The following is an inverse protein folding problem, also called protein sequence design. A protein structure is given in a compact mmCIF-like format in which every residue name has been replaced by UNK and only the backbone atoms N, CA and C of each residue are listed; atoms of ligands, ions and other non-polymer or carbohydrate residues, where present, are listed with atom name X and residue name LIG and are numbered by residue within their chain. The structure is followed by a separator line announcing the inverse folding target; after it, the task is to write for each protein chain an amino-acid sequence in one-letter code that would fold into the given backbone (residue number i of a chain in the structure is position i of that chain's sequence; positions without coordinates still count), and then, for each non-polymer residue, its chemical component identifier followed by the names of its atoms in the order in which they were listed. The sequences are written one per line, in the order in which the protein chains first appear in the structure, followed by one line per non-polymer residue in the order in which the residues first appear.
data_IF_828766919656
#
_entry.id   IF_828766919656
#
_cell.length_a   1.000
_cell.length_b   1.000
_cell.length_c   1.000
_cell.angle_alpha   90.00
_cell.angle_beta   90.00
_cell.angle_gamma   90.00
#
_symmetry.space_group_name_H-M   'P 1'
#
loop_
_entity.id
_entity.type
_entity.pdbx_description
1 polymer ?
#
# COMPACT_ATOMS: atom_id res chain seq x y z
N UNK A 1 10.49 -2.23 -3.82
CA UNK A 1 9.96 -1.30 -2.79
C UNK A 1 8.45 -1.51 -2.59
N UNK A 2 7.98 -1.43 -1.34
CA UNK A 2 6.56 -1.64 -1.01
C UNK A 2 6.21 -3.11 -0.75
N UNK A 3 4.98 -3.50 -1.08
CA UNK A 3 4.41 -4.85 -0.88
C UNK A 3 3.73 -5.37 -2.16
N UNK A 4 3.19 -6.59 -2.12
CA UNK A 4 2.51 -7.24 -3.27
C UNK A 4 1.12 -7.74 -2.87
N UNK A 5 0.13 -6.84 -2.91
CA UNK A 5 -1.27 -7.05 -2.50
C UNK A 5 -2.20 -6.35 -3.51
N UNK A 6 -3.38 -6.90 -3.81
CA UNK A 6 -4.38 -6.23 -4.65
C UNK A 6 -5.04 -5.04 -3.93
N UNK A 7 -5.73 -4.20 -4.69
CA UNK A 7 -6.53 -3.07 -4.20
C UNK A 7 -7.72 -2.76 -5.12
N UNK A 8 -8.72 -2.04 -4.58
CA UNK A 8 -10.01 -1.74 -5.24
C UNK A 8 -10.30 -0.24 -5.41
N UNK A 9 -9.60 0.61 -4.65
CA UNK A 9 -9.70 2.08 -4.70
C UNK A 9 -8.36 2.77 -4.38
N UNK A 10 -7.98 2.84 -3.10
CA UNK A 10 -6.77 3.53 -2.57
C UNK A 10 -6.65 3.39 -1.05
N UNK A 11 -7.67 3.81 -0.28
CA UNK A 11 -7.71 3.69 1.20
C UNK A 11 -7.57 2.25 1.70
N UNK A 12 -7.99 1.27 0.91
CA UNK A 12 -7.85 -0.16 1.25
C UNK A 12 -6.38 -0.64 1.25
N UNK A 13 -5.47 0.09 0.60
CA UNK A 13 -4.03 -0.17 0.62
C UNK A 13 -3.33 0.46 1.84
N UNK A 14 -3.87 1.53 2.44
CA UNK A 14 -3.33 2.09 3.70
C UNK A 14 -3.34 1.07 4.86
N UNK A 15 -4.39 0.24 4.99
CA UNK A 15 -4.45 -0.86 5.98
C UNK A 15 -3.21 -1.77 5.94
N UNK A 16 -2.91 -2.49 4.83
CA UNK A 16 -1.75 -3.37 4.75
C UNK A 16 -0.42 -2.62 4.73
N UNK A 17 -0.33 -1.41 4.14
CA UNK A 17 0.90 -0.62 4.18
C UNK A 17 1.31 -0.22 5.62
N UNK A 18 0.38 0.33 6.40
CA UNK A 18 0.66 0.76 7.78
C UNK A 18 0.98 -0.44 8.69
N UNK A 19 0.22 -1.53 8.54
CA UNK A 19 0.43 -2.77 9.30
C UNK A 19 1.74 -3.50 8.95
N UNK A 20 2.21 -3.38 7.69
CA UNK A 20 3.53 -3.87 7.26
C UNK A 20 4.72 -3.07 7.85
N UNK A 21 4.48 -1.87 8.38
CA UNK A 21 5.50 -1.00 8.99
C UNK A 21 5.96 0.16 8.10
N UNK A 22 5.43 0.29 6.88
CA UNK A 22 5.70 1.41 5.97
C UNK A 22 4.89 2.66 6.35
N UNK A 23 5.22 3.82 5.75
CA UNK A 23 4.59 5.12 6.04
C UNK A 23 3.48 5.47 5.03
N UNK A 24 3.85 5.65 3.77
CA UNK A 24 2.88 5.90 2.70
C UNK A 24 2.13 4.63 2.30
N UNK A 25 0.97 4.80 1.66
CA UNK A 25 0.19 3.71 1.08
C UNK A 25 -0.82 4.22 0.05
N UNK A 26 -0.77 3.68 -1.18
CA UNK A 26 -1.76 3.97 -2.23
C UNK A 26 -1.88 2.82 -3.25
N UNK A 27 -3.04 2.72 -3.89
CA UNK A 27 -3.26 1.82 -5.03
C UNK A 27 -2.63 2.44 -6.29
N UNK A 28 -1.66 1.75 -6.91
CA UNK A 28 -0.98 2.14 -8.16
C UNK A 28 -0.75 0.91 -9.04
N UNK A 29 -0.76 1.06 -10.36
CA UNK A 29 -0.59 -0.05 -11.32
C UNK A 29 -1.52 -1.28 -11.03
N UNK A 30 -2.69 -1.05 -10.43
CA UNK A 30 -3.65 -2.09 -10.00
C UNK A 30 -3.23 -2.90 -8.75
N UNK A 31 -2.28 -2.39 -7.95
CA UNK A 31 -1.67 -3.05 -6.78
C UNK A 31 -1.36 -2.07 -5.66
N UNK A 32 -1.25 -2.58 -4.44
CA UNK A 32 -0.89 -1.78 -3.28
C UNK A 32 0.60 -1.42 -3.31
N UNK A 33 0.91 -0.13 -3.13
CA UNK A 33 2.25 0.44 -3.10
C UNK A 33 2.43 1.21 -1.78
N UNK A 34 3.58 0.99 -1.15
CA UNK A 34 4.00 1.64 0.08
C UNK A 34 5.45 2.13 -0.06
N UNK A 35 5.88 3.02 0.82
CA UNK A 35 7.27 3.54 0.86
C UNK A 35 7.70 3.83 2.30
N UNK A 36 9.02 3.83 2.58
CA UNK A 36 9.56 4.08 3.93
C UNK A 36 9.40 5.54 4.35
N UNK A 37 9.58 5.80 5.65
CA UNK A 37 9.53 7.15 6.24
C UNK A 37 10.66 8.08 5.75
#
# INVERSE_FOLDING_TARGET
VGINVKCKHSRQCLKPCKDAGMRFGKCTNGKCHCTPK
#
